data_IF_865020827472
#
_entry.id   IF_865020827472
#
_cell.length_a   1.000
_cell.length_b   1.000
_cell.length_c   1.000
_cell.angle_alpha   90.00
_cell.angle_beta   90.00
_cell.angle_gamma   90.00
#
_symmetry.space_group_name_H-M   'P 1'
#
loop_
_entity.id
_entity.type
_entity.pdbx_description
1 polymer ?
#
# COMPACT_ATOMS: atom_id res chain seq x y z
N UNK A 1 -18.66 24.54 -10.47
CA UNK A 1 -18.48 24.99 -12.25
C UNK A 1 -19.41 24.50 -12.69
N UNK A 2 -19.66 26.35 -13.60
CA UNK A 2 -20.79 25.66 -14.97
C UNK A 2 -20.27 26.05 -16.28
N UNK A 3 -20.45 25.04 -17.19
CA UNK A 3 -19.58 24.80 -18.48
C UNK A 3 -21.26 24.99 -19.45
N UNK A 4 -21.10 26.13 -19.92
CA UNK A 4 -22.35 25.86 -21.18
C UNK A 4 -21.20 25.46 -22.47
N UNK A 5 -21.90 24.96 -23.11
CA UNK A 5 -21.89 24.11 -24.48
C UNK A 5 -23.01 24.79 -25.53
N UNK A 6 -22.38 25.62 -26.41
CA UNK A 6 -23.20 26.13 -27.36
C UNK A 6 -22.80 25.25 -28.71
N UNK A 7 -24.12 24.50 -28.97
CA UNK A 7 -24.06 23.87 -30.04
C UNK A 7 -23.79 24.40 -31.34
N UNK A 8 -23.11 24.78 -32.40
CA UNK A 8 -22.42 24.91 -33.48
C UNK A 8 -21.51 26.19 -33.81
N UNK A 9 -20.52 26.71 -32.95
CA UNK A 9 -19.67 27.59 -32.84
C UNK A 9 -18.06 26.82 -32.97
N UNK A 10 -17.23 26.47 -34.29
CA UNK A 10 -16.04 26.55 -35.14
C UNK A 10 -15.26 26.70 -33.40
N UNK A 11 -14.74 26.98 -32.45
CA UNK A 11 -13.87 27.43 -31.75
C UNK A 11 -13.72 26.68 -29.99
N UNK A 12 -13.06 26.22 -29.95
CA UNK A 12 -12.50 25.83 -28.80
C UNK A 12 -12.50 24.54 -28.21
N UNK A 13 -11.46 24.16 -28.79
CA UNK A 13 -11.15 22.41 -28.32
C UNK A 13 -10.79 22.88 -26.66
N UNK A 14 -11.64 22.23 -26.00
CA UNK A 14 -11.37 22.37 -24.95
C UNK A 14 -10.06 20.98 -24.39
N UNK A 15 -9.15 20.92 -24.45
CA UNK A 15 -8.47 19.84 -24.40
C UNK A 15 -7.58 19.65 -22.83
N UNK A 16 -7.49 18.74 -22.39
CA UNK A 16 -7.33 18.42 -21.20
C UNK A 16 -8.25 18.21 -19.79
N UNK A 17 -9.47 18.83 -20.11
CA UNK A 17 -10.47 18.70 -19.29
C UNK A 17 -10.95 17.46 -19.12
N UNK A 18 -10.62 16.99 -17.80
CA UNK A 18 -11.17 15.26 -17.26
C UNK A 18 -12.12 15.88 -16.96
N UNK A 19 -13.74 15.86 -16.99
CA UNK A 19 -14.82 16.16 -16.86
C UNK A 19 -15.11 14.60 -16.21
N UNK A 20 -14.96 14.44 -14.75
CA UNK A 20 -15.67 12.99 -14.51
C UNK A 20 -17.29 12.65 -14.80
N UNK A 21 -17.66 12.69 -15.82
CA UNK A 21 -18.67 11.62 -16.24
C UNK A 21 -18.94 10.19 -15.60
N UNK A 22 -20.04 10.47 -14.54
CA UNK A 22 -20.50 9.36 -14.23
C UNK A 22 -21.62 8.91 -15.16
N UNK A 23 -21.29 7.79 -15.99
CA UNK A 23 -21.89 7.44 -17.21
C UNK A 23 -23.73 7.60 -16.05
N UNK A 24 -24.84 8.23 -16.33
CA UNK A 24 -26.13 7.99 -15.84
C UNK A 24 -26.38 6.55 -16.70
N UNK A 25 -26.42 5.30 -15.90
CA UNK A 25 -26.34 4.27 -16.76
C UNK A 25 -28.24 4.01 -16.88
N UNK A 26 -28.72 3.70 -18.36
CA UNK A 26 -30.21 3.65 -18.58
C UNK A 26 -30.70 2.99 -18.39
N UNK A 27 -30.10 2.21 -16.94
CA UNK A 27 -30.57 1.13 -15.94
C UNK A 27 -31.29 1.91 -14.78
N UNK A 28 -31.00 3.41 -14.35
CA UNK A 28 -31.28 3.44 -13.33
C UNK A 28 -30.69 3.08 -11.86
N UNK A 29 -29.27 1.92 -12.02
CA UNK A 29 -28.72 1.55 -11.03
C UNK A 29 -27.34 2.09 -10.88
N UNK A 30 -26.58 2.42 -10.11
CA UNK A 30 -25.34 2.71 -9.91
C UNK A 30 -24.69 1.89 -9.12
N UNK A 31 -23.34 2.03 -9.06
CA UNK A 31 -22.57 1.60 -7.72
C UNK A 31 -21.21 2.15 -7.25
N UNK A 32 -20.58 2.79 -6.20
CA UNK A 32 -19.44 3.14 -6.03
C UNK A 32 -18.86 2.04 -4.90
N UNK A 33 -17.24 2.10 -5.11
CA UNK A 33 -16.50 1.31 -3.71
C UNK A 33 -15.48 1.84 -3.15
N UNK A 34 -15.29 1.68 -1.99
CA UNK A 34 -14.23 2.26 -1.24
C UNK A 34 -13.48 1.47 -0.21
N UNK A 35 -12.60 1.34 0.06
CA UNK A 35 -12.33 0.57 1.54
C UNK A 35 -11.43 1.56 2.29
N UNK A 36 -11.48 1.31 3.78
CA UNK A 36 -10.76 1.86 4.73
C UNK A 36 -9.28 2.00 4.40
N UNK A 37 -8.51 1.12 3.89
CA UNK A 37 -7.31 1.39 3.83
C UNK A 37 -6.91 1.35 2.37
N UNK A 38 -6.01 2.49 2.02
CA UNK A 38 -5.42 2.38 0.47
C UNK A 38 -4.16 1.63 0.26
N UNK A 39 -3.49 1.38 1.39
CA UNK A 39 -2.27 0.44 1.23
C UNK A 39 -2.51 -0.58 2.87
N UNK A 40 -1.85 -1.97 2.79
CA UNK A 40 -1.97 -2.69 3.91
C UNK A 40 -0.45 -3.90 3.60
N UNK A 41 -0.18 -4.37 4.69
CA UNK A 41 0.04 -5.81 4.40
C UNK A 41 0.04 -7.12 4.66
N UNK A 42 0.60 -7.83 4.16
CA UNK A 42 -0.11 -9.59 4.74
C UNK A 42 -0.27 -9.47 5.90
N UNK A 43 -1.36 -10.20 6.21
CA UNK A 43 -1.85 -10.29 7.27
C UNK A 43 -3.25 -9.27 8.07
N UNK A 44 -2.89 -8.06 7.21
CA UNK A 44 -4.09 -6.69 7.73
C UNK A 44 -5.44 -7.15 7.54
N UNK A 45 -6.21 -7.03 7.49
CA UNK A 45 -7.94 -6.70 7.23
C UNK A 45 -8.29 -5.09 6.45
N UNK A 46 -9.24 -5.32 5.34
CA UNK A 46 -9.77 -4.34 4.70
C UNK A 46 -10.74 -4.15 5.48
N UNK A 47 -11.35 -3.30 5.31
CA UNK A 47 -13.21 -3.28 4.95
C UNK A 47 -13.40 -2.21 3.82
N UNK A 48 -14.26 -3.40 3.11
CA UNK A 48 -14.60 -2.49 1.69
C UNK A 48 -16.06 -1.46 2.42
N UNK A 49 -16.40 -0.99 1.16
CA UNK A 49 -18.04 -0.18 1.45
C UNK A 49 -18.44 -0.24 -0.14
N UNK A 50 -19.25 -0.92 -0.44
CA UNK A 50 -20.30 -0.67 -1.74
C UNK A 50 -21.31 -0.01 -1.74
N UNK A 51 -21.65 1.03 -2.69
CA UNK A 51 -22.73 1.48 -1.79
C UNK A 51 -23.45 1.54 -3.63
N UNK A 52 -24.63 0.96 -3.68
CA UNK A 52 -25.54 0.55 -4.41
C UNK A 52 -26.71 1.32 -4.39
N UNK A 53 -27.18 2.71 -5.84
CA UNK A 53 -27.98 3.38 -5.57
C UNK A 53 -29.16 3.26 -6.63
N UNK A 54 -30.48 3.15 -6.56
CA UNK A 54 -31.36 2.96 -7.80
C UNK A 54 -31.75 4.77 -8.13
N UNK A 55 -32.10 4.84 -9.24
CA UNK A 55 -32.61 5.91 -9.74
C UNK A 55 -34.09 6.11 -9.08
N UNK A 56 -34.86 7.46 -8.77
CA UNK A 56 -36.32 7.55 -7.93
C UNK A 56 -37.79 6.91 -8.71
N UNK A 57 -38.10 6.12 -8.01
CA UNK A 57 -39.07 5.24 -8.49
C UNK A 57 -38.59 3.88 -8.82
N UNK A 58 -37.57 3.28 -9.22
CA UNK A 58 -37.07 2.26 -8.99
C UNK A 58 -37.56 1.15 -7.84
N UNK A 59 -37.62 0.09 -7.51
CA UNK A 59 -38.57 -0.42 -6.69
C UNK A 59 -37.47 -2.14 -6.80
N UNK A 60 -36.17 -2.38 -7.06
CA UNK A 60 -35.88 -3.68 -7.17
C UNK A 60 -36.48 -4.72 -5.98
N UNK A 61 -36.93 -5.75 -6.52
CA UNK A 61 -37.67 -7.19 -5.79
C UNK A 61 -36.08 -7.62 -5.26
N UNK A 62 -35.28 -7.77 -5.45
CA UNK A 62 -33.66 -8.42 -5.44
C UNK A 62 -32.75 -7.40 -5.73
N UNK A 63 -31.97 -7.64 -4.96
CA UNK A 63 -30.53 -6.64 -5.11
C UNK A 63 -29.23 -7.47 -4.70
N UNK A 64 -27.67 -7.60 -5.57
CA UNK A 64 -27.01 -8.80 -5.29
C UNK A 64 -25.91 -7.75 -6.13
N UNK A 65 -25.06 -7.44 -4.83
CA UNK A 65 -23.36 -7.36 -5.79
C UNK A 65 -22.42 -8.63 -5.73
N UNK A 66 -21.73 -8.48 -7.10
CA UNK A 66 -21.16 -9.64 -7.45
C UNK A 66 -19.85 -8.70 -7.14
N UNK A 67 -19.06 -9.16 -6.23
CA UNK A 67 -17.54 -8.78 -5.96
C UNK A 67 -16.76 -10.02 -6.15
N UNK A 68 -15.69 -9.23 -7.09
CA UNK A 68 -14.02 -10.29 -6.93
C UNK A 68 -12.94 -9.45 -6.35
N UNK A 69 -12.74 -10.41 -5.27
CA UNK A 69 -11.38 -9.90 -5.14
C UNK A 69 -10.02 -10.33 -5.52
N UNK A 70 -9.26 -9.64 -5.13
CA UNK A 70 -7.29 -9.68 -5.61
C UNK A 70 -6.99 -10.89 -5.49
N UNK A 71 -5.93 -11.62 -6.04
CA UNK A 71 -5.73 -12.57 -5.69
C UNK A 71 -4.84 -12.22 -4.60
N UNK A 72 -5.04 -13.26 -3.76
CA UNK A 72 -4.23 -13.47 -1.89
C UNK A 72 -5.42 -12.52 -1.29
N UNK A 73 -6.56 -12.18 -1.50
CA UNK A 73 -7.24 -11.81 -0.64
C UNK A 73 -8.54 -12.90 -0.35
N UNK A 74 -9.00 -12.94 1.30
CA UNK A 74 -10.00 -13.85 1.58
C UNK A 74 -10.98 -13.30 2.12
N UNK A 75 -12.50 -13.76 1.86
CA UNK A 75 -13.47 -13.07 2.89
C UNK A 75 -13.69 -13.63 4.47
N UNK A 76 -13.52 -12.16 5.18
CA UNK A 76 -13.72 -12.93 6.52
C UNK A 76 -15.14 -12.97 6.98
N UNK A 77 -15.74 -14.11 7.20
CA UNK A 77 -16.91 -14.54 7.98
C UNK A 77 -17.87 -14.01 8.52
N UNK A 78 -18.71 -13.95 8.59
CA UNK A 78 -20.00 -12.97 9.81
C UNK A 78 -19.75 -11.42 9.83
N UNK A 79 -18.89 -10.61 8.95
CA UNK A 79 -18.74 -9.69 8.55
C UNK A 79 -19.34 -9.02 7.97
N UNK A 80 -20.23 -9.10 6.38
CA UNK A 80 -21.27 -8.59 5.74
C UNK A 80 -22.47 -7.93 6.82
N UNK A 81 -22.97 -6.98 6.08
CA UNK A 81 -23.43 -5.82 7.02
C UNK A 81 -24.25 -5.10 5.83
N UNK A 82 -25.59 -4.60 5.33
CA UNK A 82 -26.44 -3.89 5.39
C UNK A 82 -26.43 -2.78 5.83
N UNK A 83 -26.10 -1.41 5.56
CA UNK A 83 -26.51 -0.53 6.67
C UNK A 83 -25.42 -1.05 7.72
N UNK A 84 -26.32 -1.06 8.89
CA UNK A 84 -26.03 -1.33 10.51
C UNK A 84 -26.68 -2.98 10.56
N UNK A 85 -27.03 -3.84 9.52
CA UNK A 85 -27.78 -5.10 9.98
C UNK A 85 -26.79 -5.85 9.53
N UNK A 86 -26.65 -6.74 10.52
CA UNK A 86 -25.83 -7.93 9.67
C UNK A 86 -26.55 -9.05 8.36
N UNK A 87 -25.84 -9.26 7.65
CA UNK A 87 -26.57 -10.37 6.47
C UNK A 87 -25.74 -11.87 6.58
N UNK A 88 -26.12 -12.65 5.84
CA UNK A 88 -25.82 -14.10 5.34
C UNK A 88 -24.31 -13.17 4.60
N UNK A 89 -23.53 -14.42 5.12
CA UNK A 89 -22.20 -14.48 4.24
C UNK A 89 -22.92 -14.54 2.68
N UNK A 90 -21.76 -14.22 2.07
CA UNK A 90 -21.83 -14.75 0.32
C UNK A 90 -22.24 -15.64 -0.11
N UNK A 91 -22.39 -15.91 -1.42
CA UNK A 91 -22.27 -17.13 -1.67
C UNK A 91 -20.61 -16.78 -2.34
N UNK A 92 -20.01 -18.08 -2.80
CA UNK A 92 -19.02 -18.36 -3.38
C UNK A 92 -17.52 -18.67 -2.00
N UNK A 93 -18.17 -18.41 -0.78
CA UNK A 93 -17.60 -19.14 0.08
C UNK A 93 -16.54 -17.88 0.59
N UNK A 94 -15.27 -18.01 0.74
CA UNK A 94 -13.96 -16.67 1.24
C UNK A 94 -13.36 -16.51 -0.17
N UNK A 95 -14.12 -16.32 -1.90
CA UNK A 95 -13.43 -15.95 -2.67
C UNK A 95 -13.41 -16.97 -3.80
N UNK A 96 -12.62 -16.39 -5.07
CA UNK A 96 -12.27 -15.12 -5.41
C UNK A 96 -13.25 -14.29 -5.72
N UNK A 97 -14.61 -14.67 -5.78
CA UNK A 97 -16.19 -14.51 -6.44
C UNK A 97 -16.88 -14.46 -5.49
N UNK A 98 -17.39 -13.58 -4.73
CA UNK A 98 -18.71 -13.29 -4.19
C UNK A 98 -19.92 -12.74 -4.32
N UNK A 99 -21.35 -13.15 -4.13
CA UNK A 99 -22.50 -12.88 -4.38
C UNK A 99 -22.75 -12.41 -3.14
N UNK A 100 -22.96 -11.04 -2.68
CA UNK A 100 -24.14 -10.89 -1.54
C UNK A 100 -25.26 -10.60 -1.39
N UNK A 101 -26.05 -11.03 -1.41
CA UNK A 101 -27.76 -10.88 -1.22
C UNK A 101 -28.13 -10.11 -0.04
N UNK A 102 -28.86 -8.26 -0.79
CA UNK A 102 -28.64 -7.02 -0.39
C UNK A 102 -29.85 -6.93 0.13
N UNK A 103 -30.72 -7.90 -0.24
CA UNK A 103 -32.60 -7.82 -0.53
C UNK A 103 -33.03 -6.74 -1.31
N UNK A 104 -34.49 -6.76 -1.07
CA UNK A 104 -34.82 -5.38 -2.12
C UNK A 104 -34.97 -3.88 -1.59
N UNK A 105 -35.36 -3.25 -2.59
CA UNK A 105 -34.94 -1.86 -1.90
C UNK A 105 -36.27 -1.00 -2.37
N UNK A 106 -37.24 -0.99 -1.77
CA UNK A 106 -38.45 -0.79 -1.53
C UNK A 106 -38.52 0.36 -0.66
N UNK A 107 -38.07 1.02 0.29
CA UNK A 107 -38.10 2.07 0.71
C UNK A 107 -36.95 2.78 0.80
N UNK A 108 -35.54 1.94 0.62
CA UNK A 108 -34.50 3.17 0.35
C UNK A 108 -34.15 3.46 -0.89
N UNK A 109 -33.68 4.57 -1.66
CA UNK A 109 -33.15 4.45 -2.92
C UNK A 109 -31.45 3.89 -3.06
N UNK A 110 -30.63 3.34 -1.67
CA UNK A 110 -29.56 3.06 -1.78
C UNK A 110 -29.42 1.98 -0.38
N UNK A 111 -28.19 1.04 -0.61
CA UNK A 111 -28.55 0.49 0.54
C UNK A 111 -26.32 0.41 0.46
N UNK A 112 -26.10 0.36 1.55
CA UNK A 112 -24.41 0.13 1.57
C UNK A 112 -24.04 -1.36 2.32
N UNK A 113 -23.08 -1.84 1.53
CA UNK A 113 -22.87 -2.88 1.94
C UNK A 113 -21.13 -3.06 2.84
N UNK A 114 -21.18 -3.63 3.29
CA UNK A 114 -19.57 -3.29 4.49
C UNK A 114 -19.66 -5.00 4.61
N UNK A 115 -18.50 -5.18 4.13
CA UNK A 115 -17.77 -6.51 4.94
C UNK A 115 -16.00 -6.51 4.80
N UNK A 116 -14.99 -7.47 5.42
CA UNK A 116 -14.39 -7.23 5.64
C UNK A 116 -13.43 -8.61 5.14
N UNK A 117 -11.99 -8.13 4.31
CA UNK A 117 -11.08 -9.23 3.97
C UNK A 117 -9.66 -9.31 4.61
N UNK A 118 -8.94 -10.27 4.54
CA UNK A 118 -7.61 -11.02 5.12
C UNK A 118 -6.73 -10.82 3.80
N UNK A 119 -6.06 -10.03 3.96
CA UNK A 119 -4.76 -10.09 2.56
C UNK A 119 -3.88 -11.29 3.03
N UNK A 120 -3.48 -11.97 2.81
CA UNK A 120 -2.48 -13.75 2.24
C UNK A 120 -1.72 -13.12 1.68
N UNK A 121 -0.45 -13.91 1.62
CA UNK A 121 0.75 -14.16 1.03
C UNK A 121 0.65 -13.71 -0.38
N UNK A 122 -0.24 -14.38 -1.03
CA UNK A 122 -1.15 -14.27 -2.54
C UNK A 122 -1.27 -12.98 -2.91
N UNK A 123 -1.48 -12.03 -2.04
CA UNK A 123 -1.50 -10.91 -2.15
C UNK A 123 -0.35 -9.79 -2.92
N UNK A 124 0.71 -10.54 -2.89
CA UNK A 124 1.71 -9.60 -3.45
C UNK A 124 2.31 -9.60 -5.26
N UNK A 125 1.62 -10.81 -5.28
CA UNK A 125 1.56 -11.35 -6.71
C UNK A 125 0.49 -10.71 -7.64
N UNK A 126 -0.31 -10.09 -6.70
CA UNK A 126 -1.91 -9.70 -7.24
C UNK A 126 -1.88 -7.75 -7.79
N UNK A 127 -2.86 -7.62 -8.53
CA UNK A 127 -2.85 -5.76 -8.78
C UNK A 127 -3.67 -5.34 -7.50
N UNK A 128 -3.78 -5.66 -6.60
CA UNK A 128 -4.09 -5.35 -5.45
C UNK A 128 -5.93 -4.69 -5.77
N UNK A 129 -6.31 -5.12 -6.76
CA UNK A 129 -7.72 -4.10 -7.14
C UNK A 129 -9.13 -4.88 -6.96
N UNK A 130 -9.86 -4.71 -5.93
CA UNK A 130 -10.84 -5.45 -5.90
C UNK A 130 -11.90 -4.53 -6.60
N UNK A 131 -12.98 -5.82 -7.27
CA UNK A 131 -14.18 -5.24 -8.19
C UNK A 131 -15.24 -5.44 -7.81
N UNK A 132 -16.42 -4.56 -8.23
CA UNK A 132 -17.64 -5.05 -7.54
C UNK A 132 -18.77 -4.93 -9.10
N UNK A 133 -19.63 -5.23 -8.61
CA UNK A 133 -21.18 -5.39 -9.57
C UNK A 133 -22.11 -5.13 -9.18
N UNK A 134 -22.52 -4.35 -9.67
CA UNK A 134 -24.56 -3.85 -8.58
C UNK A 134 -25.46 -5.33 -9.77
N UNK A 135 -26.06 -5.73 -9.31
CA UNK A 135 -27.30 -6.39 -10.15
C UNK A 135 -28.67 -6.21 -9.51
N UNK A 136 -29.75 -5.93 -9.99
CA UNK A 136 -31.11 -5.64 -9.38
C UNK A 136 -32.07 -6.35 -10.65
N UNK A 137 -33.01 -6.83 -10.13
CA UNK A 137 -34.34 -7.32 -10.68
C UNK A 137 -35.57 -6.99 -9.69
N UNK A 138 -36.59 -7.46 -10.61
CA UNK A 138 -38.32 -7.15 -10.34
C UNK A 138 -38.95 -8.32 -10.10
N UNK A 139 -38.23 -9.32 -9.64
CA UNK A 139 -38.62 -10.92 -9.35
C UNK A 139 -37.59 -11.28 -7.80
N UNK A 140 -38.22 -11.78 -6.90
CA UNK A 140 -37.68 -12.05 -5.91
C UNK A 140 -36.97 -14.06 -6.23
N UNK A 141 -35.46 -13.61 -5.34
CA UNK A 141 -35.37 -14.74 -5.44
C UNK A 141 -34.04 -15.32 -6.79
N UNK A 142 -34.06 -14.48 -7.73
CA UNK A 142 -33.28 -15.00 -9.34
C UNK A 142 -32.76 -14.03 -9.51
N UNK A 143 -31.63 -13.09 -9.29
CA UNK A 143 -31.33 -11.91 -10.37
C UNK A 143 -30.11 -12.62 -10.61
N UNK A 144 -29.19 -13.87 -9.92
CA UNK A 144 -27.97 -14.21 -10.42
C UNK A 144 -28.07 -15.50 -10.49
N UNK A 145 -27.58 -16.73 -11.47
CA UNK A 145 -27.00 -17.52 -11.84
C UNK A 145 -25.95 -18.18 -10.61
N UNK A 146 -25.69 -19.84 -10.64
CA UNK A 146 -25.38 -20.16 -9.51
C UNK A 146 -23.38 -19.80 -9.98
N UNK A 147 -23.26 -19.10 -10.94
CA UNK A 147 -22.51 -18.55 -11.68
C UNK A 147 -22.46 -17.10 -11.69
N UNK A 148 -22.81 -16.29 -10.95
CA UNK A 148 -23.26 -14.94 -10.33
C UNK A 148 -23.25 -14.04 -11.55
N UNK A 149 -23.38 -15.03 -12.49
CA UNK A 149 -23.88 -13.94 -13.53
C UNK A 149 -25.60 -13.46 -14.04
N UNK A 150 -25.61 -12.49 -14.71
CA UNK A 150 -27.13 -11.86 -14.63
C UNK A 150 -28.14 -12.28 -15.26
N UNK A 151 -29.57 -12.58 -15.32
CA UNK A 151 -29.98 -13.46 -15.86
C UNK A 151 -31.33 -12.11 -17.00
N UNK A 152 -31.79 -13.01 -16.86
CA UNK A 152 -32.49 -12.18 -18.07
C UNK A 152 -33.85 -11.71 -17.09
N UNK A 153 -33.97 -10.35 -17.54
CA UNK A 153 -34.90 -9.41 -16.70
C UNK A 153 -34.17 -9.15 -15.79
N UNK A 154 -32.48 -9.10 -15.56
CA UNK A 154 -32.41 -7.96 -14.59
C UNK A 154 -31.37 -7.05 -15.32
N UNK A 155 -30.67 -5.68 -14.38
CA UNK A 155 -30.08 -4.90 -14.66
C UNK A 155 -28.53 -4.87 -13.99
N UNK A 156 -28.03 -4.54 -14.33
CA UNK A 156 -26.60 -4.59 -14.35
C UNK A 156 -25.59 -3.24 -14.02
N UNK A 157 -24.91 -2.81 -13.15
CA UNK A 157 -24.05 -1.52 -13.26
C UNK A 157 -22.96 -2.05 -14.08
N UNK A 158 -22.11 -0.72 -14.32
CA UNK A 158 -20.84 -0.85 -14.72
C UNK A 158 -20.32 -1.55 -13.42
N UNK A 159 -18.73 -1.79 -13.69
CA UNK A 159 -17.85 -2.25 -12.20
C UNK A 159 -17.35 -1.00 -11.54
N UNK A 160 -17.89 -1.23 -10.20
CA UNK A 160 -16.73 0.03 -9.39
C UNK A 160 -15.34 -0.45 -8.66
N UNK A 161 -14.43 -0.13 -8.57
CA UNK A 161 -13.26 -0.32 -8.10
C UNK A 161 -12.68 0.22 -7.10
N UNK A 162 -12.00 -0.62 -6.43
CA UNK A 162 -10.47 0.13 -5.15
C UNK A 162 -9.72 -0.63 -4.50
N UNK A 163 -8.29 0.00 -4.94
CA UNK A 163 -6.91 -0.94 -5.44
C UNK A 163 -6.32 -0.24 -4.27
N UNK A 164 -5.71 -1.54 -3.46
CA UNK A 164 -4.82 -1.72 -2.15
C UNK A 164 -3.51 -1.93 -2.94
N UNK A 165 -2.78 -0.83 -2.24
CA UNK A 165 -1.09 -1.43 -2.40
C UNK A 165 -0.99 -2.20 -1.65
N UNK A 166 -0.11 -3.83 -1.85
CA UNK A 166 0.05 -4.93 -0.92
C UNK A 166 1.19 -4.50 -0.78
N UNK A 167 2.18 -4.90 0.74
CA UNK A 167 3.32 -4.65 1.29
C UNK A 167 3.38 -5.99 1.63
N UNK A 168 4.50 -6.26 1.69
CA UNK A 168 5.28 -7.90 2.52
C UNK A 168 5.34 -7.82 3.92
N UNK A 169 5.07 -6.36 4.37
CA UNK A 169 5.81 -6.19 5.95
C UNK A 169 6.38 -7.05 6.14
N UNK A 170 6.36 -8.00 7.28
CA UNK A 170 7.39 -8.59 7.77
C UNK A 170 7.89 -10.01 6.85
N UNK A 171 6.90 -10.33 5.73
CA UNK A 171 7.19 -11.38 4.38
C UNK A 171 7.58 -10.59 3.03
N UNK A 172 7.76 -9.18 3.73
CA UNK A 172 8.62 -8.10 2.24
C UNK A 172 9.63 -9.04 1.47
N UNK A 173 10.13 -9.28 0.45
CA UNK A 173 11.40 -9.33 -0.34
C UNK A 173 12.16 -8.30 -0.29
N UNK A 174 12.08 -7.29 0.03
CA UNK A 174 12.95 -6.14 0.28
C UNK A 174 13.64 -6.28 1.48
N UNK A 175 15.09 -5.74 1.96
CA UNK A 175 15.85 -5.62 2.79
C UNK A 175 16.11 -4.07 3.21
N UNK A 176 15.95 -4.19 4.22
CA UNK A 176 16.31 -2.60 4.81
C UNK A 176 17.60 -2.90 5.18
N UNK A 177 18.65 -1.38 5.34
CA UNK A 177 19.64 -1.08 5.72
C UNK A 177 19.70 0.10 6.66
N UNK A 178 20.27 -0.41 8.02
CA UNK A 178 20.43 0.73 9.41
C UNK A 178 21.62 0.62 9.83
N UNK A 179 22.11 1.81 10.44
CA UNK A 179 23.28 1.54 11.07
C UNK A 179 23.73 3.13 11.37
N UNK A 180 24.81 3.47 11.79
CA UNK A 180 25.27 4.11 12.63
C UNK A 180 26.73 4.92 12.00
N UNK A 181 26.93 6.45 12.01
CA UNK A 181 28.36 6.89 12.06
C UNK A 181 29.23 7.36 13.34
N UNK A 182 29.57 6.77 14.45
CA UNK A 182 29.90 7.36 15.53
C UNK A 182 31.74 7.00 15.67
N UNK A 183 31.64 8.20 17.00
CA UNK A 183 33.20 8.22 17.72
C UNK A 183 33.19 7.01 18.41
N UNK A 184 34.36 5.90 18.34
CA UNK A 184 34.34 5.34 19.17
C UNK A 184 35.82 5.65 20.19
N UNK A 185 35.90 5.70 21.12
CA UNK A 185 37.19 6.27 21.89
C UNK A 185 37.50 5.04 23.06
N UNK A 186 36.83 4.21 22.92
CA UNK A 186 37.61 2.93 23.68
C UNK A 186 37.89 1.88 23.22
N UNK A 187 37.60 2.38 21.79
CA UNK A 187 37.95 0.96 20.91
C UNK A 187 37.23 -0.46 20.81
N UNK A 188 35.66 -0.20 21.63
CA UNK A 188 34.84 -1.74 21.76
C UNK A 188 34.17 -2.00 20.57
N UNK A 189 34.06 -1.08 19.64
CA UNK A 189 33.23 -1.02 18.47
C UNK A 189 31.87 -1.24 18.57
N UNK A 190 31.82 -0.38 19.36
CA UNK A 190 29.96 -0.51 19.98
C UNK A 190 29.80 1.04 20.56
N UNK A 191 28.91 1.91 20.08
CA UNK A 191 28.74 3.15 20.68
C UNK A 191 28.04 3.05 21.90
N UNK A 192 28.40 3.61 22.71
CA UNK A 192 28.39 3.74 24.12
C UNK A 192 27.72 5.23 24.52
N UNK A 193 26.77 4.98 25.50
CA UNK A 193 26.47 6.41 25.71
C UNK A 193 26.97 7.60 26.05
N UNK A 194 28.28 7.78 26.17
CA UNK A 194 28.94 9.07 25.96
C UNK A 194 29.77 9.32 24.82
N UNK A 195 29.53 7.95 24.18
CA UNK A 195 29.99 8.26 22.66
C UNK A 195 29.06 8.69 21.61
N UNK A 196 29.23 10.04 20.35
CA UNK A 196 28.58 10.60 20.12
C UNK A 196 28.92 10.15 18.65
N UNK A 197 27.35 9.72 18.10
CA UNK A 197 27.25 9.99 16.66
C UNK A 197 27.90 10.83 15.60
N UNK A 198 27.88 11.07 14.92
CA UNK A 198 28.74 11.98 13.67
C UNK A 198 27.24 12.59 12.55
N UNK A 199 26.83 13.42 12.86
CA UNK A 199 25.85 13.80 12.24
C UNK A 199 26.14 14.32 10.12
N UNK A 200 25.43 14.38 9.40
CA UNK A 200 25.73 14.86 8.22
C UNK A 200 26.87 14.08 7.48
N UNK A 201 27.12 12.71 7.63
CA UNK A 201 27.69 12.27 6.93
C UNK A 201 26.80 11.75 5.57
N UNK A 202 27.36 11.53 4.56
CA UNK A 202 27.21 11.00 3.15
C UNK A 202 27.87 9.41 3.20
N UNK A 203 26.65 8.97 2.67
CA UNK A 203 26.70 7.39 2.79
C UNK A 203 26.48 7.33 1.34
N UNK A 204 27.02 6.52 0.70
CA UNK A 204 26.87 6.25 -1.02
C UNK A 204 26.59 4.56 -1.27
N UNK A 205 26.07 4.29 -1.77
CA UNK A 205 25.54 2.87 -2.46
C UNK A 205 26.04 2.59 -3.56
N UNK A 206 26.41 1.45 -4.18
CA UNK A 206 27.36 1.20 -5.77
C UNK A 206 25.92 1.61 -6.80
N UNK A 207 24.70 1.79 -6.39
CA UNK A 207 23.72 2.27 -6.72
C UNK A 207 23.33 3.51 -7.05
N UNK A 208 23.82 3.95 -6.75
CA UNK A 208 24.33 5.61 -6.99
C UNK A 208 22.73 6.16 -5.57
N UNK A 209 22.32 5.12 -4.55
CA UNK A 209 21.76 5.35 -3.71
C UNK A 209 22.69 6.31 -3.05
N UNK A 210 21.77 7.83 -1.81
CA UNK A 210 22.57 8.25 -0.95
C UNK A 210 21.94 8.50 -0.42
N UNK A 211 22.97 8.59 1.42
CA UNK A 211 21.81 8.58 2.09
C UNK A 211 22.98 9.43 3.69
N UNK A 212 22.38 10.23 4.16
CA UNK A 212 22.96 11.70 4.79
C UNK A 212 22.66 10.62 6.51
N UNK A 213 23.41 10.75 7.43
CA UNK A 213 23.33 10.60 9.15
C UNK A 213 22.61 11.60 9.53
N UNK A 214 21.37 11.18 10.24
CA UNK A 214 20.82 12.30 11.23
C UNK A 214 21.30 13.07 12.01
N UNK A 215 20.93 13.82 13.46
CA UNK A 215 21.29 14.45 14.42
C UNK A 215 22.50 13.24 15.43
N UNK A 216 22.11 11.93 15.17
CA UNK A 216 22.42 11.10 16.51
C UNK A 216 23.59 9.96 15.64
N UNK A 217 23.64 10.32 14.24
CA UNK A 217 24.91 9.65 13.70
C UNK A 217 24.12 8.49 12.75
N UNK A 218 22.95 8.50 12.88
CA UNK A 218 21.78 7.06 12.45
C UNK A 218 21.66 7.44 10.78
N UNK A 219 21.29 6.55 9.90
CA UNK A 219 20.59 6.58 8.80
C UNK A 219 19.87 5.03 8.60
N UNK A 220 18.83 5.12 8.04
CA UNK A 220 18.34 3.95 6.88
C UNK A 220 17.87 3.85 5.80
N UNK A 221 17.81 2.94 5.36
CA UNK A 221 16.79 2.93 4.13
C UNK A 221 16.82 1.13 4.03
N UNK A 222 14.84 1.36 3.31
CA UNK A 222 14.31 0.26 2.62
C UNK A 222 14.18 -0.03 1.21
N UNK A 223 13.47 -0.71 0.83
CA UNK A 223 13.39 -0.85 -0.65
C UNK A 223 14.65 -1.64 -1.42
N UNK A 224 15.40 -2.31 -0.63
CA UNK A 224 17.02 -2.33 -1.01
C UNK A 224 16.16 -4.31 -1.82
N UNK A 225 17.19 -4.19 -3.00
CA UNK A 225 16.83 -5.35 -3.65
C UNK A 225 17.75 -6.71 -2.90
N UNK A 226 17.01 -7.60 -2.19
CA UNK A 226 18.32 -8.83 -1.38
C UNK A 226 19.19 -9.67 -2.60
N UNK A 227 20.66 -8.51 -2.56
CA UNK A 227 21.52 -9.42 -2.96
C UNK A 227 22.81 -8.32 -2.61
N UNK A 228 23.97 -8.66 -2.82
CA UNK A 228 25.20 -7.93 -2.24
C UNK A 228 25.39 -6.77 -2.61
N UNK A 229 25.40 -5.67 -1.94
CA UNK A 229 25.66 -4.37 -2.60
C UNK A 229 27.22 -3.96 -1.16
N UNK A 230 27.37 -2.87 -2.02
CA UNK A 230 28.52 -1.99 -1.24
C UNK A 230 27.78 -0.74 -0.89
N UNK A 231 28.29 0.06 0.67
CA UNK A 231 28.04 1.61 1.09
C UNK A 231 29.44 1.47 1.17
N UNK A 232 29.69 3.06 0.75
CA UNK A 232 31.09 3.86 1.16
C UNK A 232 30.58 5.09 1.79
N UNK A 233 31.24 5.31 2.99
CA UNK A 233 31.07 6.64 3.88
C UNK A 233 32.19 7.87 2.80
N UNK A 234 31.10 9.15 2.59
CA UNK A 234 31.98 10.12 2.39
C UNK A 234 33.23 10.72 2.53
N UNK A 235 34.22 10.25 2.69
CA UNK A 235 35.47 10.93 3.80
C UNK A 235 35.46 12.54 3.59
N UNK A 236 35.01 13.25 2.47
CA UNK A 236 34.90 14.68 2.78
C UNK A 236 34.09 15.43 3.56
N UNK A 237 32.71 14.50 3.80
CA UNK A 237 31.78 15.00 5.21
C UNK A 237 32.14 14.54 6.62
N UNK A 238 32.98 13.68 6.89
CA UNK A 238 33.27 13.24 8.51
C UNK A 238 34.47 14.47 8.50
N UNK A 239 34.52 14.87 10.07
CA UNK A 239 35.02 15.65 10.95
C UNK A 239 36.66 15.78 10.36
N UNK A 240 36.89 17.21 10.36
CA UNK A 240 38.41 17.24 10.01
C UNK A 240 39.22 16.09 11.08
N UNK A 241 40.30 15.71 10.56
CA UNK A 241 41.25 14.59 11.27
C UNK A 241 40.48 13.64 11.91
N UNK A 242 38.94 13.41 10.98
CA UNK A 242 38.90 11.73 11.49
C UNK A 242 39.61 10.27 10.72
N UNK A 243 39.37 9.55 11.25
CA UNK A 243 40.57 8.22 11.11
C UNK A 243 39.06 7.49 11.38
N UNK A 244 38.50 6.71 10.17
CA UNK A 244 37.72 5.37 10.09
C UNK A 244 38.76 4.37 10.82
N UNK A 245 37.82 3.13 11.44
CA UNK A 245 38.74 2.00 11.92
C UNK A 245 37.57 0.50 11.14
N UNK A 246 37.69 -0.22 10.74
CA UNK A 246 37.39 -1.62 10.51
C UNK A 246 36.21 -2.00 11.51
N UNK A 247 35.45 -2.20 10.80
CA UNK A 247 34.30 -2.58 12.45
C UNK A 247 33.85 -3.80 12.41
N UNK A 248 34.62 -4.67 11.07
CA UNK A 248 33.82 -6.14 10.92
C UNK A 248 35.27 -6.05 10.14
N UNK A 249 35.23 -7.76 9.25
CA UNK A 249 35.55 -8.21 8.08
C UNK A 249 35.16 -7.75 7.05
N UNK A 250 34.09 -7.35 7.17
CA UNK A 250 33.18 -7.05 5.70
C UNK A 250 33.78 -5.64 5.22
N UNK A 251 34.62 -4.72 5.85
CA UNK A 251 35.28 -3.36 5.51
C UNK A 251 35.96 -3.98 4.36
N UNK A 252 36.90 -5.65 4.04
CA UNK A 252 37.43 -5.89 3.10
C UNK A 252 38.74 -5.34 3.21
N UNK A 253 39.40 -4.26 4.41
CA UNK A 253 40.34 -3.75 4.39
C UNK A 253 40.44 -2.02 4.28
N UNK A 254 39.20 -1.49 3.40
CA UNK A 254 38.74 -0.49 3.56
C UNK A 254 37.87 -0.02 4.68
N UNK A 255 38.25 0.75 6.07
CA UNK A 255 37.26 0.78 6.77
C UNK A 255 36.35 2.12 6.05
N UNK A 256 36.32 2.81 4.80
CA UNK A 256 35.10 3.34 4.84
C UNK A 256 34.28 3.41 3.99
N UNK A 257 34.09 1.66 3.41
CA UNK A 257 33.58 0.63 2.88
C UNK A 257 33.16 -0.84 3.35
N UNK A 258 31.90 -0.42 3.38
CA UNK A 258 31.22 -1.80 3.89
C UNK A 258 30.44 -2.88 3.18
N UNK A 259 30.46 -4.31 3.19
CA UNK A 259 30.35 -5.20 1.85
C UNK A 259 28.81 -5.41 2.63
N UNK A 260 28.08 -5.41 2.13
CA UNK A 260 26.72 -6.05 2.22
C UNK A 260 26.01 -7.26 1.88
N UNK A 261 25.58 -8.52 2.55
CA UNK A 261 25.20 -9.64 2.10
C UNK A 261 23.69 -9.60 2.55
N UNK A 262 22.34 -8.50 1.30
CA UNK A 262 21.47 -8.87 2.08
C UNK A 262 20.51 -9.43 1.45
N UNK A 263 19.72 -9.98 2.44
CA UNK A 263 18.77 -11.20 2.40
C UNK A 263 17.35 -10.78 2.06
N UNK A 264 16.29 -11.45 1.58
CA UNK A 264 14.49 -11.16 1.71
C UNK A 264 14.82 -10.68 2.91
N UNK A 265 13.50 -9.45 3.12
CA UNK A 265 13.01 -9.35 4.12
C UNK A 265 13.76 -9.06 5.45
N UNK A 266 15.45 -8.97 5.15
CA UNK A 266 16.39 -8.59 6.42
C UNK A 266 16.49 -7.58 6.84
N UNK A 267 16.88 -7.05 8.20
CA UNK A 267 17.19 -5.45 8.39
C UNK A 267 18.62 -5.89 8.96
N UNK A 268 19.51 -5.28 7.82
CA UNK A 268 20.46 -5.31 8.09
C UNK A 268 21.17 -4.23 8.68
N UNK A 269 22.14 -4.25 9.46
CA UNK A 269 22.96 -3.10 10.38
C UNK A 269 24.24 -3.17 9.77
N UNK A 270 24.67 -1.85 9.63
CA UNK A 270 26.03 -1.67 8.98
C UNK A 270 26.53 0.29 9.98
N UNK A 271 27.81 -0.25 10.37
CA UNK A 271 27.92 0.64 11.40
C UNK A 271 29.62 1.33 10.67
N UNK A 272 29.60 2.65 10.81
CA UNK A 272 31.24 2.80 10.40
C UNK A 272 31.84 4.12 11.77
N UNK A 273 32.81 3.44 12.07
CA UNK A 273 33.47 3.90 12.71
C UNK A 273 34.88 4.68 13.21
N UNK A 274 34.53 6.05 13.59
CA UNK A 274 35.55 6.92 13.59
C UNK A 274 36.39 6.42 14.79
N UNK A 275 37.82 5.86 14.97
CA UNK A 275 38.30 5.74 16.04
C UNK A 275 39.68 6.57 16.46
N UNK A 276 39.95 7.66 16.11
CA UNK A 276 40.51 8.66 16.51
C UNK A 276 40.65 9.62 17.98
N UNK A 277 39.13 9.63 18.11
CA UNK A 277 38.74 9.82 19.09
C UNK A 277 39.80 11.51 19.57
N UNK A 278 40.29 12.25 18.79
CA UNK A 278 40.52 13.68 18.77
C UNK A 278 40.06 14.57 19.22
N UNK A 279 40.27 15.87 19.93
CA UNK A 279 39.33 16.75 20.38
C UNK A 279 38.80 17.68 19.09
N UNK A 280 39.75 18.02 17.93
CA UNK A 280 39.28 18.41 16.97
C UNK A 280 38.07 18.00 16.34
N UNK A 281 37.76 16.49 16.30
CA UNK A 281 36.88 15.36 15.66
C UNK A 281 35.41 16.04 17.13
N UNK A 282 35.78 15.57 18.18
CA UNK A 282 34.83 15.90 19.17
C UNK A 282 34.38 17.34 19.43
N UNK A 283 34.74 18.30 19.18
CA UNK A 283 34.26 19.25 18.95
C UNK A 283 33.49 19.96 17.75
N UNK A 284 33.61 19.54 16.53
CA UNK A 284 33.02 19.23 15.21
C UNK A 284 31.70 18.66 15.38
N UNK A 285 31.78 17.54 16.31
CA UNK A 285 30.59 16.33 16.38
C UNK A 285 29.22 17.26 17.92
N UNK A 286 29.70 17.41 18.57
CA UNK A 286 29.00 18.88 19.48
C UNK A 286 28.36 19.98 19.07
#
# INVERSE_FOLDING_TARGET
YYLTFTSGSSGANIIHNHIPVDPVLPTGLSISKTGDKAAAEVGDSIRYSITVTVTAGARPRQTTVVDRLPAGFTYIRGTAMVGDTPIADPQGGLGPVLAFNLGPMTTSNQLVLRYRVRVGTGAMQGDGINRARGIACGAPGGCVDPGFTPNGGSVSTGEAQFRVKVGGGVFGTDACLAGKVFVDCNNNQGQDAEELGIPGVRLVMQDGTTLVTDSEGKYSVCGLAPKSAVIKADPFTLPRGSRLVTSSNRNLGDAGSLWLDLKQGELHRGDFIEGSCTNTVLEQVK
#
